data_IF_806772190268
#
_entry.id   IF_806772190268
#
_cell.length_a   1.000
_cell.length_b   1.000
_cell.length_c   1.000
_cell.angle_alpha   90.00
_cell.angle_beta   90.00
_cell.angle_gamma   90.00
#
_symmetry.space_group_name_H-M   'P 1'
#
loop_
_entity.id
_entity.type
_entity.pdbx_description
1 polymer ?
#
# COMPACT_ATOMS: atom_id res chain seq x y z
N UNK A 1 94.51 32.85 2.45
CA UNK A 1 93.81 33.91 2.50
C UNK A 1 92.69 32.84 2.64
N UNK A 2 92.08 32.16 3.72
CA UNK A 2 90.51 31.42 3.50
C UNK A 2 89.95 30.94 2.17
N UNK A 3 89.94 29.34 2.90
CA UNK A 3 88.67 28.67 3.60
C UNK A 3 87.74 28.16 2.09
N UNK A 4 87.97 27.05 1.77
CA UNK A 4 87.73 25.70 3.12
C UNK A 4 85.88 25.66 3.34
N UNK A 5 85.65 24.57 2.56
CA UNK A 5 84.34 24.13 2.93
C UNK A 5 83.74 22.54 1.80
N UNK A 6 84.39 21.54 2.90
CA UNK A 6 83.30 20.46 2.77
C UNK A 6 81.83 20.57 2.68
N UNK A 7 81.01 20.88 1.76
CA UNK A 7 79.55 19.89 2.18
C UNK A 7 79.39 18.56 1.98
N UNK A 8 79.43 17.91 2.88
CA UNK A 8 78.57 16.39 3.05
C UNK A 8 76.89 17.16 2.94
N UNK A 9 76.36 16.66 1.38
CA UNK A 9 74.53 16.36 1.42
C UNK A 9 74.06 14.97 1.92
N UNK A 10 73.82 14.55 3.17
CA UNK A 10 72.60 13.63 3.37
C UNK A 10 71.94 13.02 2.61
N UNK A 11 71.66 11.43 1.89
CA UNK A 11 71.28 11.01 1.69
C UNK A 11 69.55 10.56 2.71
N UNK A 12 68.85 11.90 2.89
CA UNK A 12 67.61 11.57 3.20
C UNK A 12 66.50 10.39 2.97
N UNK A 13 66.51 9.39 3.49
CA UNK A 13 65.39 8.14 2.87
C UNK A 13 64.25 9.04 3.50
N UNK A 14 63.49 9.25 2.38
CA UNK A 14 61.93 9.28 3.00
C UNK A 14 61.07 8.18 2.61
N UNK A 15 60.95 8.04 4.13
CA UNK A 15 60.31 7.30 4.83
C UNK A 15 58.93 7.03 3.85
N UNK A 16 58.34 5.84 3.66
CA UNK A 16 57.23 5.73 2.64
C UNK A 16 56.03 6.19 3.51
N UNK A 17 55.23 6.92 2.96
CA UNK A 17 53.86 7.57 3.42
C UNK A 17 52.81 6.59 2.71
N UNK A 18 52.88 5.88 1.93
CA UNK A 18 51.68 5.12 1.32
C UNK A 18 50.30 5.80 2.03
N UNK A 19 49.89 6.89 2.09
CA UNK A 19 48.29 7.16 2.37
C UNK A 19 47.52 5.97 1.97
N UNK A 20 47.31 5.10 2.28
CA UNK A 20 46.29 4.16 2.29
C UNK A 20 44.89 5.02 2.21
N UNK A 21 44.35 5.93 1.39
CA UNK A 21 43.02 6.07 0.80
C UNK A 21 41.89 5.21 1.31
N UNK A 22 41.52 4.83 2.44
CA UNK A 22 40.48 4.30 3.41
C UNK A 22 39.44 4.56 1.90
N UNK A 23 39.45 3.69 1.07
CA UNK A 23 38.49 3.40 0.50
C UNK A 23 37.10 2.92 1.32
N UNK A 24 36.04 4.31 1.69
CA UNK A 24 35.22 4.01 2.16
C UNK A 24 34.44 2.77 2.34
N UNK A 25 34.75 1.59 3.36
CA UNK A 25 34.26 0.48 3.38
C UNK A 25 32.92 0.50 3.44
N UNK A 26 32.05 0.01 2.15
CA UNK A 26 30.53 0.18 2.23
C UNK A 26 29.72 -0.27 3.58
N UNK A 27 29.04 1.11 4.00
CA UNK A 27 28.56 1.16 5.05
C UNK A 27 27.66 -0.01 5.03
N UNK A 28 27.51 -1.03 6.45
CA UNK A 28 26.84 -2.06 6.18
C UNK A 28 25.52 -1.34 5.71
N UNK A 29 25.07 -2.22 4.97
CA UNK A 29 23.38 -2.18 4.34
C UNK A 29 22.56 -2.20 5.93
N UNK A 30 22.45 -1.21 6.78
CA UNK A 30 21.58 -1.19 7.82
C UNK A 30 20.39 -2.27 7.21
N UNK A 31 20.26 -3.20 7.97
CA UNK A 31 19.28 -4.46 7.64
C UNK A 31 17.79 -3.32 7.70
N UNK A 32 17.53 -3.57 6.52
CA UNK A 32 16.03 -2.75 5.66
C UNK A 32 15.26 -3.95 5.74
N UNK A 33 14.47 -3.69 6.83
CA UNK A 33 13.28 -4.31 6.96
C UNK A 33 11.95 -4.81 6.08
N UNK A 34 12.10 -3.87 5.17
CA UNK A 34 11.99 -4.52 3.64
C UNK A 34 12.78 -5.01 2.42
N UNK A 35 13.75 -5.96 2.75
CA UNK A 35 14.75 -6.33 2.23
C UNK A 35 15.87 -6.22 1.19
N UNK A 36 15.99 -4.79 1.39
CA UNK A 36 17.38 -3.92 1.02
C UNK A 36 16.59 -2.78 -0.20
N UNK A 37 15.15 -2.64 -0.65
CA UNK A 37 14.48 -2.29 -1.63
C UNK A 37 14.04 -0.25 -1.26
N UNK A 38 14.26 0.53 -1.40
CA UNK A 38 13.89 1.69 -1.02
C UNK A 38 12.32 1.79 -1.07
N UNK A 39 11.80 2.24 -0.03
CA UNK A 39 10.07 2.35 -0.48
C UNK A 39 9.94 4.13 -0.81
N UNK A 40 9.14 4.07 -2.07
CA UNK A 40 8.93 5.19 -2.47
C UNK A 40 9.96 6.09 -3.32
N UNK A 41 10.97 5.40 -3.73
CA UNK A 41 12.37 5.34 -4.64
C UNK A 41 12.01 5.34 -6.18
N UNK A 42 11.28 5.92 -7.36
CA UNK A 42 11.27 5.72 -8.45
C UNK A 42 12.72 5.00 -9.09
N UNK A 43 12.94 4.24 -9.57
CA UNK A 43 13.94 3.40 -10.59
C UNK A 43 13.29 2.76 -11.17
N UNK A 44 14.28 3.07 -12.67
CA UNK A 44 14.13 2.39 -13.71
C UNK A 44 14.06 0.55 -13.75
N UNK A 45 15.11 0.35 -12.94
CA UNK A 45 16.05 -0.53 -13.24
C UNK A 45 15.04 -1.66 -12.33
N UNK A 46 13.98 -1.33 -11.18
CA UNK A 46 13.26 -1.93 -10.25
C UNK A 46 11.57 -1.72 -9.84
N UNK A 47 11.25 0.08 -10.02
CA UNK A 47 10.16 0.10 -10.35
C UNK A 47 10.15 1.51 -10.56
N UNK A 48 9.72 2.53 -11.34
CA UNK A 48 9.30 3.26 -12.01
C UNK A 48 7.81 4.08 -11.63
N UNK A 49 7.06 2.84 -11.93
CA UNK A 49 5.56 3.29 -11.88
C UNK A 49 4.93 2.73 -13.18
N UNK A 50 5.80 2.41 -14.63
CA UNK A 50 5.81 3.21 -15.63
C UNK A 50 6.18 1.45 -16.56
N UNK A 51 7.35 1.35 -16.56
CA UNK A 51 7.85 0.05 -17.25
C UNK A 51 7.42 -1.32 -16.64
N UNK A 52 7.42 -2.04 -17.40
CA UNK A 52 7.05 -3.73 -16.41
C UNK A 52 6.30 -3.64 -15.47
N UNK A 53 5.16 -2.32 -15.83
CA UNK A 53 4.11 -2.68 -14.75
C UNK A 53 2.92 -3.95 -15.14
N UNK A 54 3.31 -4.57 -16.75
CA UNK A 54 2.29 -5.74 -17.22
C UNK A 54 2.36 -7.00 -16.57
N UNK A 55 4.13 -7.19 -15.50
CA UNK A 55 4.23 -8.15 -14.92
C UNK A 55 3.25 -8.22 -13.92
N UNK A 56 2.52 -7.03 -13.26
CA UNK A 56 1.46 -7.72 -11.90
C UNK A 56 -0.27 -7.50 -12.89
N UNK A 57 -0.55 -7.15 -14.18
CA UNK A 57 -1.43 -6.91 -15.00
C UNK A 57 -1.65 -6.98 -16.54
N UNK A 58 -2.24 -7.75 -17.52
CA UNK A 58 -1.63 -7.66 -18.45
C UNK A 58 -2.54 -6.84 -19.22
N UNK A 59 -3.32 -5.94 -18.82
CA UNK A 59 -3.98 -5.24 -18.99
C UNK A 59 -5.87 -5.50 -19.51
N UNK A 60 -6.08 -6.71 -19.32
CA UNK A 60 -7.02 -7.39 -19.54
C UNK A 60 -8.21 -6.87 -18.83
N UNK A 61 -9.42 -6.85 -19.39
CA UNK A 61 -10.63 -6.26 -19.15
C UNK A 61 -11.21 -6.91 -18.59
N UNK A 62 -11.04 -8.52 -18.12
CA UNK A 62 -11.47 -9.50 -16.88
C UNK A 62 -11.66 -9.01 -15.91
N UNK A 63 -10.84 -8.73 -14.78
CA UNK A 63 -10.34 -8.06 -13.62
C UNK A 63 -11.47 -6.83 -13.49
N UNK A 64 -12.07 -5.93 -14.30
CA UNK A 64 -12.71 -5.09 -14.25
C UNK A 64 -14.53 -4.86 -14.67
N UNK A 65 -14.46 -6.14 -15.54
CA UNK A 65 -15.52 -6.12 -16.47
C UNK A 65 -16.43 -7.45 -16.01
N UNK A 66 -17.92 -7.25 -15.39
CA UNK A 66 -18.52 -8.59 -15.13
C UNK A 66 -18.50 -9.52 -16.99
N UNK A 67 -18.32 -10.73 -16.77
CA UNK A 67 -18.97 -11.64 -18.41
C UNK A 67 -20.59 -11.37 -17.95
N UNK A 68 -21.36 -11.82 -16.70
CA UNK A 68 -22.21 -12.19 -16.29
C UNK A 68 -23.68 -11.11 -17.39
N UNK A 69 -24.85 -11.46 -17.85
CA UNK A 69 -26.00 -10.67 -17.99
C UNK A 69 -26.47 -10.01 -16.91
N UNK A 70 -26.38 -10.86 -15.82
CA UNK A 70 -27.51 -10.53 -14.18
C UNK A 70 -26.26 -10.25 -13.23
N UNK A 71 -26.08 -9.27 -12.56
CA UNK A 71 -25.90 -9.12 -11.55
C UNK A 71 -25.52 -10.57 -10.17
N UNK A 72 -24.94 -10.42 -9.45
CA UNK A 72 -24.80 -11.20 -8.37
C UNK A 72 -25.76 -10.79 -7.37
N UNK A 73 -26.76 -12.30 -7.04
CA UNK A 73 -27.92 -11.57 -6.27
C UNK A 73 -27.39 -11.74 -4.51
N UNK A 74 -27.66 -10.80 -3.71
CA UNK A 74 -27.56 -10.24 -2.51
C UNK A 74 -28.23 -10.98 -1.88
N UNK A 75 -27.33 -12.15 -0.63
CA UNK A 75 -27.61 -12.74 0.22
C UNK A 75 -27.93 -12.32 1.34
N UNK A 76 -28.62 -11.46 2.10
CA UNK A 76 -28.98 -10.43 3.74
C UNK A 76 -28.30 -11.52 4.39
N UNK A 77 -28.78 -12.95 4.65
CA UNK A 77 -29.02 -14.29 5.38
C UNK A 77 -27.08 -14.27 5.80
N UNK A 78 -26.32 -14.24 4.41
CA UNK A 78 -25.00 -14.53 4.73
C UNK A 78 -24.27 -13.15 5.02
N UNK A 79 -23.98 -13.33 6.27
CA UNK A 79 -23.32 -12.61 7.38
C UNK A 79 -22.14 -11.83 7.10
N UNK A 80 -21.62 -10.50 7.74
CA UNK A 80 -20.09 -10.61 7.20
C UNK A 80 -19.65 -11.38 8.22
N UNK A 81 -17.96 -11.70 7.88
CA UNK A 81 -17.20 -12.26 8.27
C UNK A 81 -15.64 -11.88 8.54
N UNK A 82 -15.29 -11.10 9.57
CA UNK A 82 -14.25 -10.84 9.88
C UNK A 82 -12.91 -11.17 10.11
N UNK A 83 -11.88 -11.42 8.98
CA UNK A 83 -10.69 -12.78 9.68
C UNK A 83 -9.32 -11.73 10.07
N UNK A 84 -9.02 -11.80 10.92
CA UNK A 84 -7.43 -11.35 11.28
C UNK A 84 -6.29 -12.31 11.63
N UNK A 85 -5.32 -12.37 10.64
CA UNK A 85 -4.20 -13.33 10.74
C UNK A 85 -3.15 -13.13 11.78
N UNK A 86 -3.21 -13.98 12.40
CA UNK A 86 -2.04 -14.59 13.62
C UNK A 86 -0.39 -14.37 13.73
N UNK A 87 -0.22 -14.55 12.10
CA UNK A 87 0.99 -14.55 12.18
C UNK A 87 0.96 -13.24 10.99
N UNK A 88 1.50 -12.37 10.74
CA UNK A 88 1.73 -11.81 9.43
C UNK A 88 3.25 -12.37 8.56
N UNK A 89 2.95 -12.35 6.91
CA UNK A 89 4.35 -12.53 5.96
C UNK A 89 5.05 -11.11 6.53
N UNK A 90 6.44 -11.43 5.94
CA UNK A 90 7.24 -10.00 5.89
C UNK A 90 6.92 -9.45 4.74
N UNK A 91 6.74 -7.28 4.78
CA UNK A 91 6.80 -6.71 4.26
C UNK A 91 7.74 -6.68 3.47
N UNK A 92 8.22 -7.01 2.57
CA UNK A 92 9.47 -7.51 1.63
C UNK A 92 8.80 -6.67 0.27
N UNK A 93 9.73 -6.04 0.11
CA UNK A 93 9.72 -4.55 -1.35
C UNK A 93 10.12 -5.75 -2.74
N UNK A 94 9.35 -6.02 -3.79
CA UNK A 94 10.14 -6.82 -5.09
C UNK A 94 9.93 -5.56 -5.98
N UNK A 95 11.28 -5.54 -6.32
CA UNK A 95 10.77 -5.23 -8.16
C UNK A 95 10.21 -5.54 -9.08
N UNK A 96 9.60 -4.94 -10.09
CA UNK A 96 8.84 -5.57 -10.89
C UNK A 96 9.02 -6.68 -11.83
N UNK A 97 10.96 -7.22 -11.83
CA UNK A 97 11.26 -8.30 -12.64
C UNK A 97 11.24 -9.66 -11.71
N UNK A 98 10.50 -9.41 -10.41
CA UNK A 98 10.26 -10.38 -9.52
C UNK A 98 8.54 -10.62 -9.61
N UNK A 99 7.89 -11.81 -10.02
CA UNK A 99 6.37 -11.88 -9.85
C UNK A 99 6.40 -12.48 -8.18
N UNK A 100 4.93 -11.24 -7.73
CA UNK A 100 4.69 -11.84 -6.06
C UNK A 100 3.65 -12.78 -6.74
N UNK A 101 3.01 -13.87 -5.57
CA UNK A 101 1.64 -14.72 -5.78
C UNK A 101 1.49 -14.71 -4.73
N UNK A 102 0.27 -14.00 -4.58
CA UNK A 102 -0.12 -14.56 -2.89
C UNK A 102 -1.26 -15.48 -2.94
N UNK A 103 -1.15 -16.25 -1.45
CA UNK A 103 -2.04 -17.97 -1.16
C UNK A 103 -3.30 -17.44 -0.84
N UNK A 104 -3.42 -16.35 0.07
CA UNK A 104 -4.46 -15.56 0.76
C UNK A 104 -5.36 -14.55 -0.48
N UNK A 105 -6.49 -14.70 -0.38
CA UNK A 105 -7.53 -13.89 -1.37
C UNK A 105 -8.47 -13.27 0.06
N UNK A 106 -8.71 -12.14 -0.62
CA UNK A 106 -7.92 -10.67 -1.07
C UNK A 106 -6.32 -11.37 -0.25
N UNK A 107 -5.51 -10.59 -0.04
CA UNK A 107 -4.03 -10.88 0.54
C UNK A 107 -4.08 -9.72 1.72
N UNK A 108 -3.65 -9.67 2.89
CA UNK A 108 -3.87 -8.55 3.78
C UNK A 108 -2.05 -8.23 4.14
N UNK A 109 -1.27 -8.80 3.73
CA UNK A 109 0.36 -8.46 4.10
C UNK A 109 0.88 -9.20 3.04
N UNK A 110 2.14 -9.18 3.03
CA UNK A 110 3.34 -10.01 2.40
C UNK A 110 4.03 -9.04 1.69
N UNK A 111 4.62 -9.76 0.16
CA UNK A 111 5.64 -8.85 -0.45
C UNK A 111 4.93 -7.77 -1.17
N UNK A 112 5.29 -7.17 -1.76
CA UNK A 112 4.68 -6.07 -2.60
C UNK A 112 5.82 -4.93 -3.49
N UNK A 113 5.10 -4.11 -3.89
CA UNK A 113 5.75 -3.28 -5.07
C UNK A 113 6.51 -1.84 -4.03
N UNK A 114 7.74 -1.47 -4.29
CA UNK A 114 8.13 -0.49 -3.20
C UNK A 114 7.69 1.13 -3.69
N UNK A 115 6.61 1.58 -4.70
CA UNK A 115 6.11 2.49 -4.94
C UNK A 115 4.75 2.13 -4.85
N UNK A 116 3.45 2.44 -4.00
CA UNK A 116 2.87 2.59 -3.60
C UNK A 116 1.64 3.38 -4.39
N UNK A 117 0.50 2.83 -4.40
CA UNK A 117 -0.70 3.50 -5.14
C UNK A 117 -0.71 5.15 -4.49
N UNK A 118 -1.16 6.15 -5.17
CA UNK A 118 -2.00 7.31 -5.29
C UNK A 118 -2.64 6.87 -4.63
N UNK A 119 -3.46 7.52 -3.30
CA UNK A 119 -4.85 7.55 -3.23
C UNK A 119 -5.65 7.31 -3.30
N UNK A 120 -6.79 6.63 -3.81
CA UNK A 120 -8.18 6.54 -4.81
C UNK A 120 -8.70 5.21 -5.43
N UNK A 121 -9.74 6.23 -6.46
CA UNK A 121 -10.47 5.04 -6.78
C UNK A 121 -9.70 4.31 -8.20
N UNK A 122 -9.95 2.65 -8.76
CA UNK A 122 -8.63 2.76 -10.09
C UNK A 122 -9.84 2.04 -10.86
N UNK A 123 -9.60 1.63 -12.16
CA UNK A 123 -10.26 0.98 -12.55
C UNK A 123 -9.64 -0.17 -12.54
N UNK A 124 -8.88 -0.31 -12.10
CA UNK A 124 -8.21 -1.60 -11.66
C UNK A 124 -6.70 -1.37 -11.32
N UNK A 125 -6.14 -2.13 -10.10
CA UNK A 125 -5.17 -1.58 -9.31
C UNK A 125 -4.64 -3.12 -8.86
N UNK A 126 -3.72 -3.80 -9.19
CA UNK A 126 -3.50 -5.56 -8.66
C UNK A 126 -3.08 -5.37 -7.48
N UNK A 127 -2.89 -6.39 -6.63
CA UNK A 127 -2.88 -6.56 -5.01
C UNK A 127 -1.52 -5.94 -4.83
N UNK A 128 -0.56 -6.50 -5.69
CA UNK A 128 1.13 -6.28 -5.76
C UNK A 128 1.42 -4.08 -5.32
N UNK A 129 0.02 -3.40 -5.50
CA UNK A 129 0.12 -2.66 -5.37
C UNK A 129 -0.20 -1.88 -3.70
N UNK A 130 -1.31 -2.14 -4.12
CA UNK A 130 -2.30 -1.97 -2.63
C UNK A 130 -2.43 -2.39 -0.96
N UNK A 131 -1.56 -3.51 -1.52
CA UNK A 131 -1.01 -4.30 0.09
C UNK A 131 0.19 -3.42 0.33
N UNK A 132 0.89 -2.50 -0.18
CA UNK A 132 1.64 -1.68 0.33
C UNK A 132 0.98 -0.52 1.02
N UNK A 133 0.05 0.15 0.90
CA UNK A 133 -0.71 0.87 1.01
C UNK A 133 -1.79 0.50 2.67
N UNK A 134 -1.71 -0.72 2.66
CA UNK A 134 -2.22 -1.31 4.22
C UNK A 134 -1.21 -1.35 5.10
N UNK A 135 0.09 -1.47 5.29
CA UNK A 135 1.25 -0.53 6.29
C UNK A 135 1.33 0.60 6.65
N UNK A 136 0.62 1.59 5.35
CA UNK A 136 0.39 3.13 6.05
C UNK A 136 -0.99 3.22 6.40
N UNK A 137 -1.88 2.41 7.01
CA UNK A 137 -2.54 2.24 7.53
C UNK A 137 -4.06 2.53 6.30
N UNK A 138 -3.90 1.68 5.30
CA UNK A 138 -4.65 2.67 4.06
C UNK A 138 -6.24 1.22 4.59
N UNK A 139 -7.37 1.59 3.93
CA UNK A 139 -8.29 0.40 3.67
C UNK A 139 -8.38 0.50 2.64
N UNK A 140 -8.67 -0.52 1.92
CA UNK A 140 -8.62 -1.30 0.91
C UNK A 140 -10.34 -1.90 0.16
N UNK A 141 -10.93 -1.37 -0.52
CA UNK A 141 -12.65 -1.64 -0.66
C UNK A 141 -12.15 -1.97 -2.47
N UNK A 142 -12.35 -3.70 -1.79
CA UNK A 142 -12.68 -4.52 -3.36
C UNK A 142 -13.63 -5.05 -3.37
N UNK A 143 -14.16 -4.54 -4.39
CA UNK A 143 -15.44 -5.66 -5.43
C UNK A 143 -16.10 -6.72 -6.04
N UNK A 144 -16.31 -7.35 -6.02
CA UNK A 144 -16.33 -8.27 -7.47
C UNK A 144 -16.63 -7.32 -8.48
N UNK A 145 -16.51 -7.46 -9.98
CA UNK A 145 -16.97 -6.84 -11.01
C UNK A 145 -18.60 -7.17 -11.26
N UNK A 146 -18.91 -8.33 -10.72
CA UNK A 146 -20.37 -8.55 -11.07
C UNK A 146 -21.51 -8.10 -10.06
N UNK A 147 -20.47 -7.55 -9.19
CA UNK A 147 -21.52 -7.21 -7.77
C UNK A 147 -22.78 -6.19 -8.02
N UNK A 148 -23.95 -6.23 -7.98
CA UNK A 148 -24.69 -5.60 -7.67
C UNK A 148 -24.37 -3.47 -7.96
N UNK A 149 -24.51 -3.06 -9.15
CA UNK A 149 -23.84 -1.39 -9.53
C UNK A 149 -24.30 -0.59 -8.19
N UNK A 150 -25.95 -0.40 -7.78
CA UNK A 150 -26.09 0.20 -6.45
C UNK A 150 -25.63 0.03 -5.43
N UNK A 151 -24.90 -1.32 -5.33
CA UNK A 151 -24.57 -1.32 -3.55
C UNK A 151 -23.08 -1.04 -3.95
N UNK A 152 -22.35 -1.40 -5.11
CA UNK A 152 -20.82 -1.13 -5.38
C UNK A 152 -21.60 0.53 -5.20
N UNK A 153 -22.26 1.29 -5.55
CA UNK A 153 -21.68 2.61 -5.34
C UNK A 153 -21.91 3.27 -3.64
N UNK A 154 -22.65 2.35 -3.82
CA UNK A 154 -22.94 2.74 -2.17
C UNK A 154 -21.62 2.72 -1.23
N UNK A 155 -21.15 1.26 -1.67
CA UNK A 155 -19.93 0.42 -0.92
C UNK A 155 -18.89 2.16 -1.05
N UNK A 156 -18.67 2.15 -2.30
CA UNK A 156 -17.68 3.22 -2.69
C UNK A 156 -17.95 4.49 -1.94
N UNK A 157 -19.11 5.02 -1.61
CA UNK A 157 -19.34 6.26 -1.16
C UNK A 157 -18.67 6.36 0.17
N UNK A 158 -18.93 4.86 1.18
CA UNK A 158 -18.42 4.94 2.64
C UNK A 158 -16.94 5.14 2.44
N UNK A 159 -16.35 4.75 1.88
CA UNK A 159 -14.60 4.64 1.34
C UNK A 159 -14.22 6.44 1.49
N UNK A 160 -15.00 6.99 -0.10
CA UNK A 160 -14.83 8.28 -0.01
C UNK A 160 -14.34 9.24 1.17
N UNK A 161 -15.68 8.94 2.26
CA UNK A 161 -16.47 9.78 3.12
C UNK A 161 -15.89 8.81 4.45
N UNK A 162 -15.36 7.68 4.72
CA UNK A 162 -13.98 7.34 5.94
C UNK A 162 -12.59 7.75 6.05
N UNK A 163 -12.39 7.77 4.97
CA UNK A 163 -10.67 8.59 5.10
C UNK A 163 -10.10 8.74 3.96
N UNK A 164 -8.67 8.91 4.04
CA UNK A 164 -8.05 9.67 2.96
C UNK A 164 -7.07 8.90 2.18
N UNK A 165 -6.96 7.75 3.23
CA UNK A 165 -5.77 6.91 2.61
C UNK A 165 -6.85 5.08 2.13
N UNK A 166 -7.78 5.42 1.33
CA UNK A 166 -8.99 4.97 0.71
C UNK A 166 -7.99 4.35 -0.97
N UNK A 167 -8.37 3.02 -0.96
CA UNK A 167 -7.90 2.50 -2.17
C UNK A 167 -9.57 1.88 -2.86
N UNK A 168 -9.41 2.06 -3.97
CA UNK A 168 -11.22 1.35 -4.78
C UNK A 168 -10.50 0.46 -5.32
N UNK A 169 -11.26 -0.82 -5.95
CA UNK A 169 -10.76 -1.58 -7.01
C UNK A 169 -11.49 -2.59 -7.24
N UNK A 170 -12.11 -3.11 -8.24
CA UNK A 170 -12.41 -4.15 -8.81
C UNK A 170 -11.28 -5.25 -8.11
N UNK A 171 -12.27 -6.24 -7.49
CA UNK A 171 -11.50 -8.09 -7.43
C UNK A 171 -12.02 -9.03 -7.84
N UNK A 172 -12.06 -9.87 -8.85
CA UNK A 172 -12.70 -11.07 -9.64
C UNK A 172 -12.23 -12.01 -8.71
N UNK A 173 -11.32 -12.14 -7.94
CA UNK A 173 -11.57 -13.43 -6.63
C UNK A 173 -12.10 -13.50 -5.75
N UNK A 174 -12.85 -12.47 -5.29
CA UNK A 174 -14.09 -12.24 -4.05
C UNK A 174 -15.50 -13.42 -4.44
N UNK A 175 -15.60 -14.51 -3.69
CA UNK A 175 -16.45 -15.30 -4.04
C UNK A 175 -18.36 -14.70 -4.00
N UNK A 176 -18.77 -15.05 -4.78
CA UNK A 176 -19.92 -14.34 -5.31
C UNK A 176 -20.58 -14.31 -4.10
N UNK A 177 -20.80 -15.33 -2.86
CA UNK A 177 -21.22 -14.97 -1.50
C UNK A 177 -20.76 -13.74 -1.13
N UNK A 178 -19.58 -13.35 -0.89
CA UNK A 178 -19.52 -12.00 -0.29
C UNK A 178 -18.69 -11.45 -1.15
N UNK A 179 -19.33 -10.65 -2.12
CA UNK A 179 -18.80 -9.86 -3.39
C UNK A 179 -18.02 -8.69 -2.99
N UNK A 180 -17.99 -8.32 -2.06
CA UNK A 180 -17.53 -7.37 -0.56
C UNK A 180 -16.37 -7.29 -0.10
N UNK A 181 -15.17 -6.46 -0.02
CA UNK A 181 -14.11 -7.06 0.95
C UNK A 181 -13.72 -5.83 1.51
N UNK A 182 -13.20 -4.96 3.02
CA UNK A 182 -12.60 -4.25 3.55
C UNK A 182 -11.26 -4.83 3.92
N UNK A 183 -10.31 -4.25 3.33
CA UNK A 183 -8.74 -5.08 3.62
C UNK A 183 -7.95 -4.04 4.56
N UNK A 184 -7.53 -4.15 5.44
CA UNK A 184 -6.70 -3.63 6.01
C UNK A 184 -5.17 -4.52 6.67
N UNK A 185 -4.05 -3.99 7.20
CA UNK A 185 -3.09 -4.41 7.40
C UNK A 185 -3.65 -5.60 8.15
N UNK A 186 -2.99 -6.91 7.63
CA UNK A 186 -3.41 -8.25 8.69
C UNK A 186 -4.86 -8.85 8.98
N UNK A 187 -5.49 -8.07 8.47
CA UNK A 187 -7.38 -8.30 8.40
C UNK A 187 -8.15 -8.11 7.15
N UNK A 188 -9.03 -9.06 6.82
CA UNK A 188 -10.05 -8.06 6.47
C UNK A 188 -11.62 -8.12 6.32
N UNK A 189 -12.53 -8.03 6.09
CA UNK A 189 -14.36 -7.93 6.29
C UNK A 189 -14.37 -8.33 5.28
N UNK A 190 -15.06 -9.56 4.93
CA UNK A 190 -15.97 -10.05 3.62
C UNK A 190 -16.92 -9.98 3.75
N UNK A 191 -18.11 -9.59 2.92
CA UNK A 191 -19.79 -9.16 3.02
C UNK A 191 -20.54 -9.50 1.64
N UNK A 192 -21.69 -10.27 1.86
CA UNK A 192 -22.31 -9.76 1.59
C UNK A 192 -23.44 -9.12 0.43
N UNK A 193 -23.48 -8.35 1.77
CA UNK A 193 -24.38 -7.13 1.21
C UNK A 193 -23.75 -5.78 2.09
N UNK A 194 -23.80 -4.89 1.95
CA UNK A 194 -23.47 -3.50 2.81
C UNK A 194 -23.79 -3.19 3.63
N UNK A 195 -23.29 -2.89 4.48
CA UNK A 195 -23.37 -2.85 6.61
C UNK A 195 -22.80 -2.11 6.88
N UNK A 196 -23.22 -0.59 6.60
CA UNK A 196 -22.09 0.50 6.63
C UNK A 196 -21.59 0.86 8.34
N UNK A 197 -22.53 0.43 9.51
CA UNK A 197 -21.99 0.48 10.86
C UNK A 197 -20.87 -0.35 11.03
N UNK A 198 -20.84 -1.68 10.43
CA UNK A 198 -19.58 -2.90 10.61
C UNK A 198 -18.68 -2.66 10.06
N UNK A 199 -19.02 -1.89 8.64
CA UNK A 199 -17.69 -1.60 8.13
C UNK A 199 -16.70 -0.38 8.69
N UNK A 200 -17.36 0.85 9.04
CA UNK A 200 -16.92 1.76 10.25
C UNK A 200 -16.02 1.38 10.99
N UNK A 201 -16.66 -0.02 12.22
CA UNK A 201 -16.28 -0.07 13.43
C UNK A 201 -15.10 -1.18 12.84
N UNK A 202 -15.30 -1.76 11.77
CA UNK A 202 -13.82 -2.22 11.27
C UNK A 202 -12.84 -1.08 11.13
N UNK A 203 -12.79 -0.50 9.97
CA UNK A 203 -12.04 0.73 9.80
C UNK A 203 -11.20 0.78 10.89
N UNK A 204 -12.38 1.35 11.37
CA UNK A 204 -11.62 2.36 13.59
C UNK A 204 -10.95 1.28 14.03
N UNK A 205 -11.13 0.08 13.99
CA UNK A 205 -10.54 -0.98 14.81
C UNK A 205 -9.36 -1.34 14.43
N UNK A 206 -8.72 -0.87 13.04
CA UNK A 206 -7.92 -2.15 12.36
C UNK A 206 -6.99 -1.17 11.59
N UNK A 207 -7.59 -0.13 10.84
CA UNK A 207 -6.70 0.86 9.97
C UNK A 207 -5.77 1.43 11.00
N UNK A 208 -5.84 1.99 12.15
CA UNK A 208 -4.60 2.29 12.93
C UNK A 208 -3.78 1.56 12.96
N UNK A 209 -3.69 0.28 13.44
CA UNK A 209 -3.02 -0.94 13.91
C UNK A 209 -1.69 -1.05 12.88
N UNK A 210 -1.93 -0.63 11.38
CA UNK A 210 -0.65 -0.03 10.47
C UNK A 210 0.40 -0.52 11.04
N UNK A 211 1.64 -0.97 11.15
CA UNK A 211 3.35 -0.46 11.44
C UNK A 211 3.54 0.76 11.14
N UNK A 212 3.16 1.18 10.06
CA UNK A 212 3.69 2.77 9.11
C UNK A 212 2.23 3.91 9.53
N UNK A 213 1.55 3.63 10.09
CA UNK A 213 0.10 4.39 9.99
C UNK A 213 0.35 5.50 9.70
N UNK A 214 1.42 6.37 10.43
CA UNK A 214 1.81 7.48 10.70
C UNK A 214 2.34 8.09 9.30
N UNK A 215 2.10 7.16 8.25
CA UNK A 215 2.87 7.71 6.94
C UNK A 215 1.71 8.81 6.19
N UNK A 216 2.35 9.80 5.98
CA UNK A 216 1.25 11.09 5.55
C UNK A 216 1.80 11.30 3.81
N UNK A 217 2.26 10.96 3.16
CA UNK A 217 2.83 11.15 1.99
C UNK A 217 1.73 10.24 1.16
N UNK A 218 1.91 11.06 0.15
CA UNK A 218 0.72 10.22 -1.21
C UNK A 218 1.47 9.34 -2.11
N UNK A 219 1.26 8.10 -2.64
CA UNK A 219 1.99 7.54 -3.06
C UNK A 219 2.11 7.88 -4.64
N UNK A 220 2.82 7.25 -5.52
CA UNK A 220 3.35 7.29 -7.09
C UNK A 220 3.05 6.84 -7.76
N UNK A 221 1.98 5.91 -7.72
CA UNK A 221 1.86 4.78 -8.50
C UNK A 221 0.20 5.40 -9.05
N UNK A 222 0.05 5.78 -10.39
CA UNK A 222 -1.15 6.39 -10.91
C UNK A 222 -1.63 5.40 -11.97
N UNK A 223 -1.01 4.77 -12.61
CA UNK A 223 -2.01 3.74 -13.95
C UNK A 223 -3.56 3.39 -13.61
N UNK A 224 -4.38 3.84 -14.15
CA UNK A 224 -5.96 3.25 -14.14
C UNK A 224 -6.22 4.19 -12.69
N UNK A 225 -5.84 4.90 -12.31
CA UNK A 225 -6.61 5.87 -11.10
C UNK A 225 -7.56 6.57 -12.02
N UNK A 226 -8.97 6.35 -11.67
CA UNK A 226 -10.17 7.42 -11.98
C UNK A 226 -10.20 8.74 -11.02
N UNK A 227 -10.28 8.07 -9.87
CA UNK A 227 -10.59 9.55 -8.89
C UNK A 227 -9.61 9.51 -8.06
N UNK A 228 -8.90 10.72 -7.50
CA UNK A 228 -8.21 10.40 -6.88
C UNK A 228 -8.44 11.02 -5.29
N UNK A 229 -8.43 10.60 -4.23
CA UNK A 229 -9.22 10.57 -2.95
C UNK A 229 -8.62 12.35 -2.61
N UNK A 230 -9.80 12.63 -1.54
CA UNK A 230 -9.78 13.58 -0.91
C UNK A 230 -9.40 13.79 0.47
N UNK A 231 -8.59 14.65 0.87
CA UNK A 231 -8.45 14.68 2.69
C UNK A 231 -10.20 14.75 3.02
N UNK A 232 -10.21 13.64 3.87
CA UNK A 232 -11.44 13.55 4.67
C UNK A 232 -11.19 14.52 6.36
N UNK A 233 -10.54 14.08 7.00
CA UNK A 233 -10.08 14.66 8.32
C UNK A 233 -8.89 15.67 8.08
N UNK A 234 -7.53 15.20 7.73
CA UNK A 234 -6.23 15.37 7.93
C UNK A 234 -5.94 14.23 7.38
N UNK A 235 -4.22 14.95 6.68
CA UNK A 235 -3.30 13.88 6.19
C UNK A 235 -2.95 12.44 6.84
N UNK A 236 -2.93 12.69 8.14
CA UNK A 236 -2.97 11.59 9.18
C UNK A 236 -3.80 10.39 9.15
N UNK A 237 -5.45 11.07 8.69
CA UNK A 237 -6.22 10.31 9.30
C UNK A 237 -6.86 9.90 10.66
N UNK A 238 -6.30 11.31 11.32
CA UNK A 238 -6.40 11.02 13.10
C UNK A 238 -7.95 10.75 13.21
N UNK A 239 -9.15 11.34 12.52
CA UNK A 239 -10.03 11.03 12.47
C UNK A 239 -11.15 10.02 11.55
N UNK A 240 -10.78 9.02 11.44
CA UNK A 240 -11.79 7.83 10.51
C UNK A 240 -12.92 8.52 10.63
N UNK A 241 -13.97 8.13 9.55
CA UNK A 241 -15.28 8.19 9.55
C UNK A 241 -16.30 9.41 9.81
N UNK A 242 -15.44 10.60 9.78
CA UNK A 242 -16.14 11.79 10.75
C UNK A 242 -17.27 12.12 10.36
N UNK A 243 -17.71 12.01 9.30
CA UNK A 243 -19.27 12.30 8.95
C UNK A 243 -20.54 11.72 9.34
N UNK A 244 -20.43 10.43 9.88
CA UNK A 244 -21.15 9.36 10.51
C UNK A 244 -20.88 9.39 12.21
N UNK A 245 -20.06 10.20 12.72
CA UNK A 245 -19.65 10.21 14.12
C UNK A 245 -20.14 11.62 14.41
N UNK A 246 -20.61 12.85 13.59
CA UNK A 246 -20.96 14.04 13.26
C UNK A 246 -22.63 13.98 13.14
N UNK A 247 -22.94 13.06 12.69
CA UNK A 247 -24.60 12.75 12.25
C UNK A 247 -25.07 12.25 13.81
N UNK A 248 -24.13 11.59 14.37
CA UNK A 248 -24.76 10.32 15.12
C UNK A 248 -24.91 11.32 16.35
N UNK A 249 -24.21 12.03 16.58
CA UNK A 249 -23.94 13.57 17.40
C UNK A 249 -25.10 14.40 17.22
N UNK A 250 -25.50 14.78 16.18
CA UNK A 250 -26.73 15.99 15.70
C UNK A 250 -28.02 14.97 15.77
N UNK A 251 -28.30 13.70 15.47
CA UNK A 251 -29.10 12.73 16.18
C UNK A 251 -29.69 12.55 17.25
N UNK A 252 -28.56 13.04 18.20
CA UNK A 252 -28.70 12.26 19.43
C UNK A 252 -29.05 13.82 20.40
N UNK A 253 -28.86 14.72 19.91
CA UNK A 253 -29.11 16.62 20.34
C UNK A 253 -30.37 17.02 19.76
N UNK A 254 -31.06 16.06 19.28
CA UNK A 254 -32.53 16.28 18.96
C UNK A 254 -33.86 15.29 19.92
N UNK A 255 -33.10 14.51 20.48
CA UNK A 255 -33.97 13.83 21.57
C UNK A 255 -33.69 14.08 23.10
#
# INVERSE_FOLDING_TARGET
MLNGRLFHLTITAAACFTTCSLIPTYAAQRDDKHGGIAMGVSKYGCDDGKHGIKIDWDGSSVEYHCPLQEPFPVFKEVLPVEFCKKKLDKPLHKCLNEEIIYIEHPPTDGPHRPLWPVYGEYRYLPPQRWVHSLEHGAAVFLYHPCAEPGVIDLFKSIARSCLRKHIITPYRFLPEERPFAVVTYGCKLLMSYINQDIIIAFIKAHAPNAPEWLETRDGHFNEELTVKAKIVSDLKDSRLCPFWDDRKVTTSNIL
#
